data_IF_750260258074
#
_entry.id   IF_750260258074
#
_cell.length_a   1.000
_cell.length_b   1.000
_cell.length_c   1.000
_cell.angle_alpha   90.00
_cell.angle_beta   90.00
_cell.angle_gamma   90.00
#
_symmetry.space_group_name_H-M   'P 1'
#
loop_
_entity.id
_entity.type
_entity.pdbx_description
1 polymer ?
#
# COMPACT_ATOMS: atom_id res chain seq x y z
N UNK A 1 15.45 -18.71 -18.69
CA UNK A 1 15.73 -17.62 -18.46
C UNK A 1 14.81 -16.86 -18.76
N UNK A 2 14.89 -15.79 -17.76
CA UNK A 2 13.32 -14.55 -17.35
C UNK A 2 13.06 -13.85 -18.72
N UNK A 3 12.12 -13.89 -19.53
CA UNK A 3 12.00 -13.27 -20.27
C UNK A 3 11.08 -11.96 -20.26
N UNK A 4 10.74 -11.70 -19.56
CA UNK A 4 10.16 -10.23 -19.00
C UNK A 4 10.69 -9.01 -17.99
N UNK A 5 11.74 -9.49 -17.31
CA UNK A 5 12.15 -9.04 -15.75
C UNK A 5 13.74 -8.99 -16.04
N UNK A 6 14.22 -7.75 -15.99
CA UNK A 6 15.85 -7.99 -16.08
C UNK A 6 15.83 -8.82 -14.82
N UNK A 7 17.27 -9.81 -15.36
CA UNK A 7 17.83 -10.85 -14.26
C UNK A 7 18.45 -10.21 -12.76
N UNK A 8 18.13 -9.00 -12.76
CA UNK A 8 18.44 -8.71 -11.32
C UNK A 8 17.89 -7.86 -10.99
N UNK A 9 15.99 -7.63 -10.72
CA UNK A 9 14.86 -6.97 -10.31
C UNK A 9 15.13 -7.62 -9.08
N UNK A 10 15.13 -6.75 -7.76
CA UNK A 10 14.89 -7.38 -6.64
C UNK A 10 13.61 -7.29 -6.80
N UNK A 11 12.31 -8.00 -5.88
CA UNK A 11 10.86 -7.87 -5.64
C UNK A 11 10.57 -6.66 -5.65
N UNK A 12 11.20 -5.33 -4.84
CA UNK A 12 10.49 -4.04 -4.72
C UNK A 12 11.62 -3.64 -5.47
N UNK A 13 11.25 -2.67 -5.90
CA UNK A 13 12.09 -0.99 -6.48
C UNK A 13 10.96 -0.52 -6.44
N UNK A 14 12.40 0.75 -6.60
CA UNK A 14 12.44 2.41 -6.36
C UNK A 14 12.60 2.78 -7.70
N UNK A 15 11.24 3.37 -8.36
CA UNK A 15 11.93 4.06 -9.74
C UNK A 15 11.85 5.52 -9.46
N UNK A 16 13.10 6.25 -10.43
CA UNK A 16 12.89 7.47 -10.01
C UNK A 16 12.98 8.01 -11.75
N UNK A 17 11.70 8.41 -12.12
CA UNK A 17 11.66 8.75 -13.95
C UNK A 17 12.65 10.10 -13.93
N UNK A 18 13.05 10.72 -13.43
CA UNK A 18 13.64 12.00 -13.83
C UNK A 18 14.69 12.00 -12.42
N UNK A 19 15.97 12.41 -13.07
CA UNK A 19 17.16 12.36 -12.05
C UNK A 19 17.21 13.88 -11.32
N UNK A 20 16.58 14.97 -12.53
CA UNK A 20 16.86 16.48 -12.27
C UNK A 20 15.57 17.06 -11.24
N UNK A 21 14.93 15.91 -11.19
CA UNK A 21 13.20 16.81 -10.05
C UNK A 21 12.97 15.64 -8.58
N UNK A 22 12.49 16.60 -8.40
CA UNK A 22 12.71 16.35 -6.58
C UNK A 22 11.68 15.14 -6.11
N UNK A 23 12.28 14.28 -5.89
CA UNK A 23 11.71 12.56 -5.03
C UNK A 23 10.14 12.82 -4.74
N UNK A 24 10.09 13.87 -4.03
CA UNK A 24 8.83 14.17 -3.44
C UNK A 24 7.59 14.89 -4.50
N UNK A 25 8.44 15.41 -5.36
CA UNK A 25 7.29 15.87 -6.76
C UNK A 25 6.71 14.58 -7.82
N UNK A 26 5.99 13.99 -7.74
CA UNK A 26 5.59 13.23 -8.22
C UNK A 26 6.46 11.94 -9.43
N UNK A 27 7.42 11.78 -8.09
CA UNK A 27 9.13 11.45 -9.01
C UNK A 27 9.07 9.78 -8.57
N UNK A 28 8.49 9.28 -7.49
CA UNK A 28 8.90 8.02 -6.81
C UNK A 28 8.10 7.02 -6.82
N UNK A 29 8.17 6.09 -7.70
CA UNK A 29 7.50 4.84 -7.98
C UNK A 29 7.83 3.89 -7.33
N UNK A 30 6.97 3.52 -6.80
CA UNK A 30 7.18 1.86 -5.65
C UNK A 30 6.65 0.73 -7.20
N UNK A 31 7.85 -0.02 -7.13
CA UNK A 31 7.13 -1.37 -7.88
C UNK A 31 7.49 -2.90 -6.95
N UNK A 32 6.21 -3.35 -7.14
CA UNK A 32 6.26 -4.74 -6.30
C UNK A 32 6.10 -5.70 -7.23
N UNK A 33 6.62 -6.90 -7.65
CA UNK A 33 6.66 -8.42 -8.25
C UNK A 33 6.27 -9.06 -7.53
N UNK A 34 4.91 -9.53 -7.43
CA UNK A 34 4.76 -11.18 -7.05
C UNK A 34 5.45 -12.18 -7.88
N UNK A 35 5.05 -13.21 -7.02
CA UNK A 35 5.09 -14.28 -7.54
C UNK A 35 5.03 -15.01 -8.71
N UNK A 36 6.12 -15.70 -9.70
CA UNK A 36 5.01 -15.98 -10.94
C UNK A 36 4.17 -16.95 -10.64
N UNK A 37 3.34 -17.31 -11.85
CA UNK A 37 1.97 -18.51 -11.81
C UNK A 37 2.56 -19.78 -11.49
N UNK A 38 1.96 -20.58 -10.88
CA UNK A 38 2.80 -21.68 -9.86
C UNK A 38 2.81 -22.68 -10.75
N UNK A 39 1.94 -22.79 -11.95
CA UNK A 39 1.76 -24.26 -12.66
C UNK A 39 1.89 -24.30 -14.34
N UNK A 40 2.76 -23.19 -14.64
CA UNK A 40 2.93 -22.58 -15.79
C UNK A 40 4.58 -22.75 -15.93
N UNK A 41 4.96 -23.27 -16.82
CA UNK A 41 6.51 -23.26 -17.20
C UNK A 41 6.74 -21.56 -17.35
N UNK A 42 7.91 -21.06 -16.85
CA UNK A 42 8.38 -19.72 -16.83
C UNK A 42 8.44 -18.80 -17.93
N UNK A 43 8.58 -19.43 -19.36
CA UNK A 43 7.87 -18.20 -20.16
C UNK A 43 6.60 -18.45 -20.44
N UNK A 44 5.58 -18.70 -19.64
CA UNK A 44 4.11 -18.68 -20.31
C UNK A 44 3.77 -18.05 -19.02
N UNK A 45 4.39 -18.32 -17.85
CA UNK A 45 4.06 -17.60 -16.35
C UNK A 45 3.81 -16.27 -16.04
N UNK A 46 2.82 -15.93 -15.86
CA UNK A 46 2.50 -14.21 -15.33
C UNK A 46 3.06 -14.15 -14.53
N UNK A 47 3.34 -12.79 -13.53
CA UNK A 47 4.07 -12.01 -12.79
C UNK A 47 3.08 -11.18 -12.77
N UNK A 48 2.23 -10.64 -11.30
CA UNK A 48 1.44 -9.76 -10.83
C UNK A 48 2.41 -8.39 -10.81
N UNK A 49 2.42 -7.23 -11.09
CA UNK A 49 3.01 -6.27 -11.09
C UNK A 49 2.60 -4.71 -10.30
N UNK A 50 3.00 -4.39 -9.30
CA UNK A 50 2.27 -3.12 -8.43
C UNK A 50 2.88 -2.05 -8.45
N UNK A 51 2.43 -1.09 -8.94
CA UNK A 51 2.98 0.09 -8.84
C UNK A 51 2.21 0.76 -8.44
N UNK A 52 3.03 1.81 -6.76
CA UNK A 52 2.47 2.47 -6.31
C UNK A 52 3.07 3.73 -6.07
N UNK A 53 2.19 4.92 -6.01
CA UNK A 53 2.72 6.29 -6.35
C UNK A 53 2.33 7.06 -4.81
N UNK A 54 3.02 8.26 -3.95
CA UNK A 54 2.75 9.38 -3.23
C UNK A 54 1.86 10.10 -3.72
N UNK A 55 0.93 10.55 -3.60
CA UNK A 55 -0.22 11.83 -3.81
C UNK A 55 -0.14 12.84 -2.68
N UNK A 56 -0.14 13.74 -2.79
CA UNK A 56 -0.78 14.94 -1.91
C UNK A 56 -1.89 14.86 -1.61
N UNK A 57 -2.21 15.21 -0.16
CA UNK A 57 -3.15 15.44 -0.08
C UNK A 57 -4.15 16.41 -0.46
N UNK A 58 -4.47 16.82 -1.07
CA UNK A 58 -4.88 17.53 -1.93
C UNK A 58 -6.65 17.13 -3.00
N UNK A 59 -7.53 17.97 -2.71
CA UNK A 59 -8.96 17.24 -2.88
C UNK A 59 -8.67 16.83 -4.39
N UNK A 60 -8.39 18.18 -5.44
CA UNK A 60 -8.11 18.16 -6.66
C UNK A 60 -7.40 16.71 -7.02
N UNK A 61 -6.46 16.77 -6.48
CA UNK A 61 -5.68 15.59 -6.66
C UNK A 61 -6.02 13.92 -6.87
N UNK A 62 -7.84 13.79 -5.99
CA UNK A 62 -7.88 12.56 -5.92
C UNK A 62 -9.53 12.20 -6.65
N UNK A 63 -9.71 13.14 -7.91
CA UNK A 63 -10.95 13.10 -8.60
C UNK A 63 -10.80 12.22 -9.41
N UNK A 64 -11.43 10.83 -9.68
CA UNK A 64 -11.22 9.83 -10.76
C UNK A 64 -10.45 10.51 -11.83
N UNK A 65 -11.16 11.32 -12.74
CA UNK A 65 -10.29 11.88 -13.81
C UNK A 65 -8.79 12.16 -13.33
N UNK A 66 -8.72 13.13 -12.05
CA UNK A 66 -6.86 13.06 -12.23
C UNK A 66 -6.11 11.65 -11.57
N UNK A 67 -6.87 10.77 -10.77
CA UNK A 67 -6.34 9.26 -10.72
C UNK A 67 -6.08 8.85 -12.00
N UNK A 68 -7.09 8.72 -13.29
CA UNK A 68 -7.01 8.12 -13.93
C UNK A 68 -5.42 8.76 -14.94
N UNK A 69 -5.75 9.91 -15.04
CA UNK A 69 -4.54 10.23 -15.66
C UNK A 69 -3.09 10.39 -15.04
N UNK A 70 -2.66 10.22 -13.62
CA UNK A 70 -1.78 10.04 -13.03
C UNK A 70 -1.47 7.96 -13.48
N UNK A 71 -2.79 7.11 -13.13
CA UNK A 71 -2.44 6.17 -13.72
C UNK A 71 -1.68 5.82 -14.88
N UNK A 72 -2.49 6.33 -15.92
CA UNK A 72 -1.53 6.70 -17.23
C UNK A 72 -0.50 6.99 -17.41
N UNK A 73 0.10 8.21 -17.01
CA UNK A 73 1.52 8.66 -16.80
C UNK A 73 2.48 7.21 -15.59
N UNK A 74 1.50 7.18 -14.69
CA UNK A 74 2.94 6.01 -14.28
C UNK A 74 3.14 4.97 -15.33
N UNK A 75 2.54 3.93 -16.21
CA UNK A 75 2.64 3.13 -17.26
C UNK A 75 3.15 3.92 -18.40
N UNK A 76 3.37 5.41 -18.79
CA UNK A 76 4.11 6.33 -19.91
C UNK A 76 5.74 6.12 -18.71
N UNK A 77 5.34 6.66 -17.59
CA UNK A 77 6.93 6.41 -17.01
C UNK A 77 7.86 5.35 -16.70
N UNK A 78 7.28 4.08 -16.40
CA UNK A 78 7.76 2.27 -16.60
C UNK A 78 8.24 2.08 -17.88
N UNK A 79 7.30 2.64 -19.28
CA UNK A 79 7.44 1.73 -20.21
C UNK A 79 9.09 2.50 -20.23
N UNK A 80 9.63 3.21 -19.82
CA UNK A 80 11.36 3.50 -20.40
C UNK A 80 12.35 2.62 -19.52
N UNK A 81 11.52 2.29 -18.65
CA UNK A 81 12.86 1.05 -17.59
C UNK A 81 11.76 -0.10 -17.94
N UNK A 82 11.10 -0.91 -18.05
CA UNK A 82 10.32 -2.25 -18.71
C UNK A 82 9.67 -1.84 -20.21
N UNK A 83 10.82 -1.75 -21.30
CA UNK A 83 10.23 -1.89 -22.74
C UNK A 83 9.34 -2.72 -22.69
N UNK A 84 7.88 -2.35 -23.43
CA UNK A 84 7.13 -2.82 -24.37
C UNK A 84 6.39 -3.72 -23.15
N UNK A 85 6.53 -2.90 -22.11
CA UNK A 85 5.08 -3.04 -20.60
C UNK A 85 4.03 -2.96 -21.09
N UNK A 86 3.61 -2.34 -21.76
CA UNK A 86 2.39 -1.56 -21.88
C UNK A 86 2.08 -3.14 -23.02
N UNK A 87 2.69 -3.43 -24.13
CA UNK A 87 2.37 -4.68 -24.84
C UNK A 87 2.33 -5.82 -23.89
N UNK A 88 2.54 -6.21 -23.01
CA UNK A 88 2.40 -7.52 -22.48
C UNK A 88 1.73 -7.58 -21.18
N UNK A 89 0.59 -6.24 -20.61
CA UNK A 89 -0.18 -6.68 -19.81
C UNK A 89 -1.22 -6.96 -20.44
N UNK A 90 -1.71 -7.93 -19.90
CA UNK A 90 -2.99 -8.73 -19.94
C UNK A 90 -4.23 -8.37 -19.36
N UNK A 91 -3.77 -7.72 -18.00
CA UNK A 91 -4.85 -7.22 -17.37
C UNK A 91 -4.43 -5.95 -16.56
N UNK A 92 -5.29 -4.96 -16.74
CA UNK A 92 -5.14 -3.66 -16.11
C UNK A 92 -5.98 -2.60 -16.07
N UNK A 93 -7.14 -3.30 -15.35
CA UNK A 93 -7.92 -2.58 -14.30
C UNK A 93 -7.94 -1.10 -13.45
N UNK A 94 -7.85 -0.19 -14.30
CA UNK A 94 -7.37 0.95 -13.31
C UNK A 94 -8.79 1.03 -12.76
N UNK A 95 -9.82 0.94 -13.26
CA UNK A 95 -11.08 1.92 -12.82
C UNK A 95 -11.36 0.97 -11.20
N UNK A 96 -10.91 0.00 -11.15
CA UNK A 96 -11.06 -1.45 -9.95
C UNK A 96 -9.66 -0.57 -8.55
N UNK A 97 -8.75 -0.46 -9.54
CA UNK A 97 -7.66 0.08 -8.78
C UNK A 97 -7.72 1.89 -8.13
N UNK A 98 -8.48 2.55 -8.90
CA UNK A 98 -9.21 4.12 -8.77
C UNK A 98 -10.17 3.47 -7.43
N UNK A 99 -11.01 2.52 -7.56
CA UNK A 99 -11.88 2.39 -6.31
C UNK A 99 -11.37 2.07 -5.06
N UNK A 100 -10.63 0.95 -5.37
CA UNK A 100 -9.91 0.80 -3.92
C UNK A 100 -9.17 2.06 -3.38
N UNK A 101 -8.28 2.89 -4.50
CA UNK A 101 -7.85 4.02 -3.33
C UNK A 101 -8.84 4.86 -2.84
N UNK A 102 -9.61 4.94 -3.40
CA UNK A 102 -11.02 5.83 -3.11
C UNK A 102 -11.34 5.52 -2.04
N UNK A 103 -11.78 3.94 -1.69
CA UNK A 103 -12.27 3.79 -0.53
C UNK A 103 -11.48 3.40 0.74
N UNK A 104 -10.09 3.38 0.51
CA UNK A 104 -9.06 3.09 1.16
C UNK A 104 -8.39 4.55 1.55
N UNK A 105 -8.71 5.83 1.56
CA UNK A 105 -8.58 7.14 1.46
C UNK A 105 -9.57 7.95 2.44
N UNK A 106 -11.11 7.02 2.50
CA UNK A 106 -12.06 7.31 3.45
C UNK A 106 -11.83 6.65 4.67
N UNK A 107 -11.15 5.40 5.16
CA UNK A 107 -10.42 4.96 6.33
C UNK A 107 -8.89 5.88 6.62
N UNK A 108 -9.53 6.41 7.93
CA UNK A 108 -7.99 7.04 8.82
C UNK A 108 -7.16 6.53 9.47
N UNK A 109 -6.55 5.53 8.77
CA UNK A 109 -5.43 4.64 9.27
C UNK A 109 -4.11 5.62 9.70
N UNK A 110 -3.47 5.56 10.67
CA UNK A 110 -2.27 5.87 11.08
C UNK A 110 -1.09 5.35 10.40
N UNK A 111 -1.50 4.48 9.53
CA UNK A 111 -0.13 3.50 9.42
C UNK A 111 0.70 4.45 8.80
N UNK A 112 0.81 6.05 8.64
CA UNK A 112 1.86 6.36 8.03
C UNK A 112 2.07 7.70 9.11
N UNK A 113 1.29 7.83 9.77
CA UNK A 113 1.94 8.78 11.00
C UNK A 113 2.97 8.24 11.94
N UNK A 114 3.87 8.70 11.74
CA UNK A 114 5.10 8.18 12.53
C UNK A 114 5.31 9.54 13.05
N UNK A 115 4.88 9.41 14.32
CA UNK A 115 5.17 10.70 15.26
C UNK A 115 6.13 10.15 16.08
N UNK A 116 7.15 11.43 15.69
CA UNK A 116 8.46 11.40 16.66
C UNK A 116 9.06 10.37 17.55
N UNK A 117 9.35 9.40 17.04
CA UNK A 117 9.69 8.16 17.77
C UNK A 117 11.19 8.46 18.86
N UNK A 118 11.28 9.52 18.59
CA UNK A 118 12.98 10.29 19.78
C UNK A 118 12.41 9.85 21.55
N UNK A 119 10.88 9.82 21.79
CA UNK A 119 11.21 9.85 23.35
C UNK A 119 9.70 9.23 23.50
N UNK A 120 9.00 8.00 23.30
CA UNK A 120 8.45 7.39 23.97
C UNK A 120 8.30 5.57 22.80
N UNK A 121 8.68 4.58 23.94
CA UNK A 121 8.07 3.36 23.41
C UNK A 121 6.67 3.27 23.45
N UNK A 122 6.34 3.13 21.71
CA UNK A 122 4.94 2.81 21.44
C UNK A 122 3.79 3.39 21.73
N UNK A 123 3.56 4.32 20.97
CA UNK A 123 2.06 5.41 21.46
C UNK A 123 1.01 4.22 21.83
N UNK A 124 0.37 3.54 22.60
CA UNK A 124 -0.57 3.05 22.78
C UNK A 124 -1.77 3.59 23.56
N UNK A 125 -2.75 3.66 22.67
CA UNK A 125 -4.15 4.41 23.72
C UNK A 125 -5.03 3.27 24.03
N UNK A 126 -5.71 3.76 25.19
CA UNK A 126 -7.26 2.43 25.80
C UNK A 126 -7.71 2.41 24.81
N UNK A 127 -8.04 0.75 25.02
CA UNK A 127 -9.16 0.57 24.14
C UNK A 127 -10.48 0.50 25.07
N UNK A 128 -10.54 0.88 26.13
CA UNK A 128 -11.57 1.13 26.63
C UNK A 128 -12.65 2.41 26.13
N UNK A 129 -13.71 2.19 25.79
CA UNK A 129 -14.96 3.28 25.76
C UNK A 129 -16.13 3.70 26.73
N UNK A 130 -16.38 4.45 27.06
CA UNK A 130 -17.53 4.92 28.50
C UNK A 130 -18.55 3.40 28.76
N UNK A 131 -18.67 3.10 27.49
CA UNK A 131 -19.90 2.10 27.63
C UNK A 131 -19.25 0.81 27.91
N UNK A 132 -19.52 0.25 28.75
CA UNK A 132 -19.62 -1.27 29.53
C UNK A 132 -19.91 -2.58 28.42
N UNK A 133 -18.34 -3.36 28.64
CA UNK A 133 -18.51 -4.22 27.61
C UNK A 133 -18.36 -4.05 26.19
N UNK A 134 -17.87 -2.67 25.79
CA UNK A 134 -17.54 -2.10 24.68
C UNK A 134 -16.31 -1.60 24.54
N UNK A 135 -15.28 -2.14 23.37
CA UNK A 135 -13.63 -2.17 23.04
C UNK A 135 -13.74 -1.51 21.82
N UNK A 136 -12.84 -0.61 21.77
CA UNK A 136 -12.33 -0.40 20.42
C UNK A 136 -10.60 -1.08 20.33
N UNK A 137 -10.97 -1.34 18.74
CA UNK A 137 -9.56 -1.94 18.12
C UNK A 137 -8.97 -1.47 16.60
N UNK A 138 -8.33 -2.53 16.34
CA UNK A 138 -7.80 -1.60 15.22
C UNK A 138 -6.31 -0.78 15.65
N UNK A 139 -5.81 -0.27 14.14
CA UNK A 139 -4.39 0.37 14.34
C UNK A 139 -4.43 1.43 14.77
N UNK A 140 -5.60 1.95 15.20
CA UNK A 140 -5.37 3.51 15.61
C UNK A 140 -4.79 3.59 17.19
N UNK A 141 -5.02 2.34 17.78
CA UNK A 141 -4.63 1.94 18.98
C UNK A 141 -3.45 1.60 19.55
N UNK A 142 -2.08 1.28 18.35
CA UNK A 142 -0.84 0.96 18.55
C UNK A 142 -0.51 1.86 17.29
N UNK A 143 -0.06 2.89 17.20
CA UNK A 143 0.22 3.42 15.83
C UNK A 143 0.95 3.18 14.93
N UNK A 144 2.55 2.67 15.74
CA UNK A 144 3.54 2.06 15.39
C UNK A 144 3.89 0.63 15.03
N UNK A 145 2.67 -0.07 15.23
CA UNK A 145 2.51 -1.42 15.10
C UNK A 145 1.94 -1.96 13.70
N UNK A 146 1.46 -0.82 13.06
CA UNK A 146 1.05 -1.32 11.62
C UNK A 146 -0.39 -2.25 11.68
N UNK A 147 -0.02 -3.48 10.69
CA UNK A 147 -0.91 -4.68 10.65
C UNK A 147 -1.41 -4.95 11.99
N UNK A 148 -0.04 -5.29 12.59
CA UNK A 148 0.01 -6.20 13.82
C UNK A 148 -0.47 -5.43 14.79
N UNK A 149 -1.00 -4.12 15.03
CA UNK A 149 -1.60 -3.65 15.91
C UNK A 149 -3.08 -3.77 15.93
N UNK A 150 -3.75 -4.14 14.44
CA UNK A 150 -4.81 -4.64 14.54
C UNK A 150 -5.34 -5.89 15.16
N UNK A 151 -4.60 -7.13 14.94
CA UNK A 151 -4.52 -7.96 15.56
C UNK A 151 -4.11 -8.22 16.92
N UNK A 152 -3.15 -7.39 17.40
CA UNK A 152 -2.73 -6.94 18.42
C UNK A 152 -4.29 -6.67 19.75
N UNK A 153 -4.76 -5.95 18.75
CA UNK A 153 -5.62 -4.82 20.05
C UNK A 153 -7.25 -6.01 19.69
N UNK A 154 -7.12 -6.74 18.61
CA UNK A 154 -8.54 -7.30 18.67
C UNK A 154 -8.20 -8.25 19.65
N UNK A 155 -6.85 -8.96 19.89
CA UNK A 155 -6.69 -10.17 20.75
C UNK A 155 -7.17 -9.62 22.42
N UNK A 156 -6.26 -8.39 22.61
CA UNK A 156 -6.83 -7.35 23.91
C UNK A 156 -7.87 -7.43 24.36
N UNK A 157 -8.89 -6.93 23.51
CA UNK A 157 -10.15 -6.93 23.62
C UNK A 157 -11.19 -8.06 23.83
N UNK A 158 -10.51 -9.17 23.38
CA UNK A 158 -11.38 -10.69 23.48
C UNK A 158 -11.24 -11.12 25.04
N UNK A 159 -9.63 -11.05 25.10
CA UNK A 159 -9.13 -11.15 26.35
C UNK A 159 -9.93 -10.23 27.77
N UNK A 160 -10.47 -8.97 27.62
CA UNK A 160 -10.82 -8.44 28.18
C UNK A 160 -12.33 -8.91 28.51
N UNK A 161 -12.78 -9.57 27.77
CA UNK A 161 -14.42 -9.80 27.79
C UNK A 161 -14.52 -11.69 28.63
N UNK A 162 -13.17 -12.02 28.29
CA UNK A 162 -13.16 -13.08 29.09
C UNK A 162 -12.70 -13.40 30.13
N UNK A 163 -12.39 -12.46 30.66
CA UNK A 163 -11.85 -12.37 32.08
C UNK A 163 -12.72 -11.67 32.88
N UNK A 164 -13.72 -11.02 32.17
CA UNK A 164 -14.99 -10.50 32.83
C UNK A 164 -16.27 -12.12 33.33
N UNK A 165 -16.13 -12.94 32.59
CA UNK A 165 -17.09 -13.77 32.79
C UNK A 165 -16.86 -15.00 33.90
N UNK A 166 -15.58 -15.01 34.44
CA UNK A 166 -15.04 -15.99 35.78
C UNK A 166 -16.10 -14.67 36.85
#
# INVERSE_FOLDING_TARGET
AEKGLPQQLARHIAVVPDTEKDLYDHNLIILETGPPDKDKPLSQAKNPLTATVYLPDIEANWTREALGQEAFSILDKLDVFFPFLKDNIDLCDIDKSIDISLNYRKVLSPKYKVHNAFFTSFAAKSHKTRFKNVFLTGASLLTDAGFDAEIISGKNAALQVLQKGD
#
